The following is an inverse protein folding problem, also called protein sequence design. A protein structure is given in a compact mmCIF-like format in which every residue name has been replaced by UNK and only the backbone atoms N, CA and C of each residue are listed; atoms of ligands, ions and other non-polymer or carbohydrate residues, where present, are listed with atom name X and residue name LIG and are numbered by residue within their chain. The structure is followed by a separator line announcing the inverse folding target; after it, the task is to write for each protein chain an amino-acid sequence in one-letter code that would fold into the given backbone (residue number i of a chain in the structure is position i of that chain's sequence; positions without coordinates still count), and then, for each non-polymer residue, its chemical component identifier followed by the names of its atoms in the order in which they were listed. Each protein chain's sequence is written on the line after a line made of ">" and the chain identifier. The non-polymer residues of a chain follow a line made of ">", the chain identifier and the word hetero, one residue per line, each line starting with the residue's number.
data_IF_702126668263
#
_entry.id   IF_702126668263
#
_cell.length_a   1.000
_cell.length_b   1.000
_cell.length_c   1.000
_cell.angle_alpha   90.00
_cell.angle_beta   90.00
_cell.angle_gamma   90.00
#
_symmetry.space_group_name_H-M   'P 1'
#
loop_
_entity.id
_entity.type
_entity.pdbx_description
1 polymer ?
#
# COMPACT_ATOMS: atom_id res chain seq x y z
N UNK A 1 31.00 21.08 74.99
CA UNK A 1 31.45 19.70 74.75
C UNK A 1 29.69 18.89 74.22
N UNK A 2 29.53 18.66 73.18
CA UNK A 2 30.30 18.36 71.53
C UNK A 2 29.58 18.94 70.72
N UNK A 3 30.06 19.41 69.80
CA UNK A 3 29.38 20.00 68.13
C UNK A 3 29.22 18.43 67.87
N UNK A 4 28.24 17.99 66.98
CA UNK A 4 27.74 16.58 66.29
C UNK A 4 27.52 17.37 64.54
N UNK A 5 28.63 17.57 64.12
CA UNK A 5 29.00 18.05 62.31
C UNK A 5 27.57 16.75 62.21
N UNK A 6 26.55 16.98 61.09
CA UNK A 6 25.64 16.24 60.61
C UNK A 6 26.32 16.49 58.48
N UNK A 7 27.00 16.00 58.14
CA UNK A 7 27.43 16.01 56.66
C UNK A 7 26.24 15.56 55.72
N UNK A 8 25.77 16.31 54.84
CA UNK A 8 25.11 15.83 53.87
C UNK A 8 25.57 15.18 52.52
N UNK A 9 25.80 14.11 52.13
CA UNK A 9 26.88 13.47 51.08
C UNK A 9 25.74 13.52 49.94
N UNK A 10 25.90 14.35 49.34
CA UNK A 10 25.39 14.55 47.60
C UNK A 10 25.92 13.35 46.58
N UNK A 11 25.07 12.24 46.21
CA UNK A 11 25.60 10.74 45.40
C UNK A 11 24.95 11.52 44.23
N UNK A 12 25.50 11.84 43.40
CA UNK A 12 25.47 11.62 41.91
C UNK A 12 25.79 10.55 41.17
N UNK A 13 24.80 9.56 41.29
CA UNK A 13 24.64 8.68 40.07
C UNK A 13 24.41 8.87 38.69
N UNK A 14 25.80 8.79 38.11
CA UNK A 14 26.10 8.74 36.97
C UNK A 14 25.70 7.40 35.99
N UNK A 15 24.65 7.14 35.55
CA UNK A 15 24.58 5.72 35.31
C UNK A 15 24.80 5.78 33.77
N UNK A 16 25.62 5.62 33.54
CA UNK A 16 26.20 5.72 32.16
C UNK A 16 25.41 4.26 30.99
N UNK A 17 24.59 4.82 30.03
CA UNK A 17 23.93 3.99 29.60
C UNK A 17 25.16 3.29 28.61
N UNK A 18 24.72 1.88 28.71
CA UNK A 18 25.64 1.11 27.71
C UNK A 18 24.50 1.38 26.45
N UNK A 19 25.01 1.50 25.48
CA UNK A 19 24.61 1.29 24.21
C UNK A 19 25.08 0.23 23.60
N UNK A 20 24.31 -0.85 24.02
CA UNK A 20 25.07 -2.57 23.59
C UNK A 20 24.09 -2.34 21.74
N UNK A 21 25.53 -2.01 21.23
CA UNK A 21 25.36 -2.00 19.60
C UNK A 21 25.30 -4.16 19.26
N UNK A 22 23.46 -3.54 19.29
CA UNK A 22 23.29 -5.11 18.75
C UNK A 22 23.88 -5.90 17.63
N UNK A 23 24.51 -6.64 17.49
CA UNK A 23 25.12 -7.79 16.13
C UNK A 23 24.26 -7.72 15.25
N UNK A 24 24.49 -7.12 14.42
CA UNK A 24 23.79 -7.38 12.91
C UNK A 24 23.69 -8.25 12.43
N UNK A 25 23.51 -9.84 12.64
CA UNK A 25 22.94 -10.55 11.63
C UNK A 25 21.69 -10.11 10.10
N UNK A 26 22.92 -10.17 9.29
CA UNK A 26 22.16 -9.99 7.91
C UNK A 26 20.65 -11.09 7.56
N UNK A 27 19.47 -10.43 7.63
CA UNK A 27 18.32 -11.41 7.00
C UNK A 27 18.88 -11.99 5.88
N UNK A 28 19.78 -13.09 5.37
CA UNK A 28 19.35 -13.64 4.04
C UNK A 28 18.05 -13.94 3.63
N UNK A 29 17.40 -12.81 3.20
CA UNK A 29 16.30 -13.14 2.07
C UNK A 29 16.68 -14.09 0.99
N UNK A 30 16.83 -15.64 0.90
CA UNK A 30 16.40 -16.11 -0.19
C UNK A 30 15.05 -15.70 -1.09
N UNK A 31 15.80 -15.08 -2.09
CA UNK A 31 14.60 -14.65 -3.02
C UNK A 31 14.42 -16.32 -3.73
N UNK A 32 13.16 -16.62 -2.77
CA UNK A 32 12.52 -17.09 -4.05
C UNK A 32 12.03 -16.78 -5.03
N UNK A 33 12.73 -17.37 -6.23
CA UNK A 33 12.56 -16.48 -7.57
C UNK A 33 10.97 -17.48 -8.02
N UNK A 34 9.72 -16.10 -7.98
CA UNK A 34 8.25 -16.06 -7.66
C UNK A 34 8.51 -16.83 -9.03
N UNK A 35 7.74 -17.95 -9.79
CA UNK A 35 7.72 -18.20 -10.90
C UNK A 35 6.67 -17.25 -11.10
N UNK A 36 7.06 -16.03 -12.05
CA UNK A 36 5.61 -15.06 -13.10
C UNK A 36 4.86 -16.09 -13.88
N UNK A 37 4.29 -16.68 -13.29
CA UNK A 37 3.51 -17.42 -14.73
C UNK A 37 2.50 -17.97 -14.05
N UNK A 38 1.61 -16.63 -13.45
CA UNK A 38 0.31 -16.53 -14.19
C UNK A 38 -0.23 -15.41 -13.97
N UNK A 39 -0.17 -14.52 -15.08
CA UNK A 39 -0.76 -13.11 -15.40
C UNK A 39 -2.77 -13.81 -15.31
N UNK A 40 -3.16 -13.06 -14.60
CA UNK A 40 -4.51 -13.21 -14.67
C UNK A 40 -5.53 -12.49 -16.03
N UNK A 41 -5.14 -13.55 -17.18
CA UNK A 41 -4.90 -13.19 -18.54
C UNK A 41 -5.58 -14.39 -18.91
N UNK A 42 -5.67 -15.27 -18.08
CA UNK A 42 -6.77 -16.91 -19.29
C UNK A 42 -8.07 -16.80 -18.54
N UNK A 43 -8.52 -15.34 -18.47
CA UNK A 43 -10.22 -15.10 -19.37
C UNK A 43 -10.27 -13.73 -20.31
N UNK A 44 -10.16 -14.42 -21.11
CA UNK A 44 -10.44 -13.22 -22.49
C UNK A 44 -11.84 -13.10 -22.67
N UNK A 45 -12.65 -12.42 -21.84
CA UNK A 45 -13.66 -11.35 -21.58
C UNK A 45 -13.10 -10.24 -21.78
N UNK A 46 -13.68 -9.29 -23.10
CA UNK A 46 -13.15 -7.72 -23.07
C UNK A 46 -13.79 -7.07 -22.22
N UNK A 47 -13.24 -7.11 -20.62
CA UNK A 47 -14.01 -6.48 -19.58
C UNK A 47 -12.87 -5.35 -19.70
N UNK A 48 -13.46 -4.12 -19.08
CA UNK A 48 -12.47 -2.54 -19.41
C UNK A 48 -12.20 -2.83 -17.26
N UNK A 49 -11.47 -2.67 -17.04
CA UNK A 49 -10.66 -2.23 -15.87
C UNK A 49 -10.42 -0.96 -15.39
N UNK A 50 -10.25 -1.02 -13.96
CA UNK A 50 -9.31 0.22 -13.38
C UNK A 50 -7.86 -0.29 -13.24
N UNK A 51 -7.10 0.59 -12.80
CA UNK A 51 -5.71 0.29 -12.31
C UNK A 51 -5.47 1.05 -11.28
N UNK A 52 -5.23 0.22 -10.09
CA UNK A 52 -4.87 0.47 -9.02
C UNK A 52 -3.79 0.20 -8.26
N UNK A 53 -2.56 0.97 -7.87
CA UNK A 53 -1.69 0.72 -7.68
C UNK A 53 -1.73 0.56 -5.79
N UNK A 54 -1.35 -0.86 -5.07
CA UNK A 54 -1.08 -0.78 -3.74
C UNK A 54 -2.09 -2.37 -3.38
N UNK A 55 -1.86 -2.73 -2.13
CA UNK A 55 -2.45 -3.65 -1.34
C UNK A 55 -4.06 -3.04 -2.15
N UNK A 56 -5.11 -4.79 -2.24
CA UNK A 56 -6.12 -4.62 -2.50
C UNK A 56 -6.59 -4.33 -1.45
N UNK A 57 -7.50 -3.26 -0.81
CA UNK A 57 -8.13 -2.51 0.57
C UNK A 57 -9.54 -3.29 0.35
N UNK A 58 -9.68 -3.88 -0.30
CA UNK A 58 -11.42 -4.60 -0.77
C UNK A 58 -11.62 -5.20 -1.77
N UNK A 59 -12.54 -6.19 -2.09
CA UNK A 59 -12.71 -7.20 -3.38
C UNK A 59 -14.07 -6.29 -3.75
N UNK A 60 -13.54 -6.30 -5.42
CA UNK A 60 -14.79 -5.74 -6.21
C UNK A 60 -15.57 -6.51 -7.19
N UNK A 61 -15.65 -8.10 -6.82
CA UNK A 61 -17.11 -8.74 -7.23
C UNK A 61 -18.10 -8.04 -7.62
N UNK A 62 -18.58 -7.64 -7.00
CA UNK A 62 -20.07 -6.28 -6.79
C UNK A 62 -20.30 -5.81 -7.96
N UNK A 63 -19.12 -4.95 -7.48
CA UNK A 63 -19.07 -3.66 -8.37
C UNK A 63 -18.64 -4.29 -10.15
N UNK A 64 -18.11 -5.52 -10.02
CA UNK A 64 -17.67 -5.85 -11.33
C UNK A 64 -19.32 -6.66 -12.16
N UNK A 65 -20.20 -7.69 -11.45
CA UNK A 65 -20.98 -8.19 -11.63
C UNK A 65 -21.76 -6.91 -11.85
N UNK A 66 -21.90 -5.89 -11.47
CA UNK A 66 -23.29 -4.84 -11.76
C UNK A 66 -22.98 -4.14 -13.40
N UNK A 67 -21.40 -3.73 -12.80
CA UNK A 67 -21.16 -2.95 -14.44
C UNK A 67 -20.04 -3.53 -15.76
N UNK A 68 -19.90 -4.78 -15.43
CA UNK A 68 -18.74 -5.02 -16.07
C UNK A 68 -17.56 -4.73 -16.29
N UNK A 69 -16.93 -4.12 -15.26
CA UNK A 69 -15.57 -3.47 -15.34
C UNK A 69 -14.93 -3.81 -14.13
N UNK A 70 -13.61 -4.22 -14.04
CA UNK A 70 -13.46 -5.07 -12.64
C UNK A 70 -11.98 -3.78 -12.29
N UNK A 71 -11.54 -4.36 -11.06
CA UNK A 71 -10.59 -3.51 -10.65
C UNK A 71 -8.97 -4.22 -10.74
N UNK A 72 -8.33 -3.95 -11.28
CA UNK A 72 -7.24 -4.57 -11.24
C UNK A 72 -5.77 -3.60 -10.13
N UNK A 73 -5.48 -4.58 -8.96
CA UNK A 73 -4.42 -3.92 -8.16
C UNK A 73 -2.78 -4.14 -8.80
N UNK A 74 -2.04 -3.44 -8.96
CA UNK A 74 -0.71 -3.50 -9.31
C UNK A 74 0.11 -3.21 -8.12
N UNK A 75 1.51 -3.36 -8.23
CA UNK A 75 2.15 -3.37 -7.39
C UNK A 75 2.72 -2.22 -7.03
N UNK A 76 2.88 -1.58 -5.63
CA UNK A 76 3.32 -0.50 -5.37
C UNK A 76 4.86 0.44 -5.91
N UNK A 77 5.09 -0.41 -6.26
CA UNK A 77 6.41 0.69 -7.15
C UNK A 77 6.16 1.08 -8.93
N UNK A 78 5.83 2.36 -8.80
CA UNK A 78 5.23 3.19 -9.87
C UNK A 78 6.05 3.43 -10.71
N UNK A 79 6.34 3.48 -11.52
CA UNK A 79 6.90 4.11 -12.82
C UNK A 79 6.15 5.48 -13.52
N UNK A 80 6.87 6.82 -13.84
CA UNK A 80 6.00 7.62 -14.79
C UNK A 80 5.28 6.91 -15.78
N UNK A 81 5.78 6.04 -16.43
CA UNK A 81 5.32 5.52 -17.69
C UNK A 81 3.72 4.75 -17.06
N UNK A 82 4.08 3.81 -16.38
CA UNK A 82 2.80 3.13 -15.17
C UNK A 82 2.02 4.06 -15.00
N UNK A 83 1.95 5.25 -13.74
CA UNK A 83 1.59 6.26 -13.40
C UNK A 83 1.16 6.94 -14.75
N UNK A 84 1.19 7.32 -15.87
CA UNK A 84 0.63 7.96 -17.10
C UNK A 84 -0.51 6.75 -17.86
N UNK A 85 -0.36 5.68 -17.55
CA UNK A 85 -0.75 4.86 -18.45
C UNK A 85 -2.00 4.23 -17.73
N UNK A 86 -1.81 4.58 -15.71
CA UNK A 86 -3.26 4.21 -15.47
C UNK A 86 -4.21 5.45 -15.65
N UNK A 87 -3.47 6.63 -15.30
CA UNK A 87 -4.44 7.67 -15.74
C UNK A 87 -5.85 7.85 -16.88
N UNK A 88 -4.39 7.46 -17.95
CA UNK A 88 -4.88 7.26 -19.75
C UNK A 88 -6.09 6.34 -19.09
N UNK A 89 -5.99 4.76 -18.48
CA UNK A 89 -6.88 4.24 -18.99
C UNK A 89 -8.18 4.52 -18.01
N UNK A 90 -7.48 4.99 -16.53
CA UNK A 90 -8.86 5.01 -15.49
C UNK A 90 -10.16 6.22 -16.23
N UNK A 91 -9.28 7.26 -16.85
CA UNK A 91 -10.21 7.88 -17.22
C UNK A 91 -11.16 7.82 -18.14
N UNK A 92 -10.71 6.66 -19.34
CA UNK A 92 -11.23 6.20 -20.33
C UNK A 92 -12.44 5.09 -19.53
N UNK A 93 -12.41 4.29 -18.89
CA UNK A 93 -13.19 3.56 -18.45
C UNK A 93 -14.28 4.54 -17.13
N UNK A 94 -13.49 5.26 -16.47
CA UNK A 94 -14.44 6.17 -16.22
C UNK A 94 -15.79 7.13 -16.97
N UNK A 95 -14.84 7.45 -17.96
CA UNK A 95 -16.00 8.40 -19.13
C UNK A 95 -17.11 6.99 -20.09
N UNK A 96 -16.82 6.01 -19.65
CA UNK A 96 -17.43 5.01 -20.58
C UNK A 96 -18.68 4.65 -19.15
N UNK A 97 -18.52 4.65 -18.21
CA UNK A 97 -19.49 4.25 -16.93
C UNK A 97 -20.16 5.38 -16.97
N UNK A 98 -19.58 6.58 -16.93
CA UNK A 98 -20.05 7.99 -16.37
C UNK A 98 -21.39 7.98 -18.09
N UNK A 99 -21.13 7.85 -18.87
CA UNK A 99 -21.50 8.00 -20.40
C UNK A 99 -23.02 6.27 -20.03
N UNK A 100 -22.83 5.07 -19.50
CA UNK A 100 -23.95 4.04 -19.57
C UNK A 100 -24.50 4.60 -18.53
N UNK A 101 -24.34 4.77 -17.10
CA UNK A 101 -24.68 4.54 -16.07
C UNK A 101 -24.80 6.02 -15.38
N UNK A 102 -24.41 7.10 -15.93
CA UNK A 102 -24.47 8.04 -14.72
C UNK A 102 -23.07 8.23 -13.67
N UNK A 103 -23.49 9.05 -12.92
CA UNK A 103 -22.27 9.17 -11.75
C UNK A 103 -22.54 8.14 -11.07
N UNK A 104 -23.51 7.20 -10.93
CA UNK A 104 -23.79 5.90 -10.04
C UNK A 104 -22.55 5.47 -9.37
N UNK A 105 -22.08 4.98 -10.29
CA UNK A 105 -20.80 3.85 -10.67
C UNK A 105 -19.91 4.17 -9.29
N UNK A 106 -19.40 5.53 -9.30
CA UNK A 106 -18.81 6.33 -8.07
C UNK A 106 -18.72 5.70 -6.42
N UNK A 107 -20.18 5.72 -6.35
CA UNK A 107 -20.66 5.10 -5.16
C UNK A 107 -20.00 3.70 -4.97
N UNK A 108 -20.94 2.77 -5.98
CA UNK A 108 -20.72 1.43 -5.65
C UNK A 108 -19.12 1.04 -5.74
N UNK A 109 -18.29 1.64 -6.47
CA UNK A 109 -16.65 1.37 -6.63
C UNK A 109 -16.40 1.63 -5.42
N UNK A 110 -16.72 2.15 -4.27
CA UNK A 110 -16.01 2.88 -2.97
C UNK A 110 -14.77 2.82 -2.79
N UNK A 111 -14.32 2.69 -4.10
CA UNK A 111 -12.80 3.63 -4.13
C UNK A 111 -12.59 4.61 -5.06
N UNK A 112 -11.63 5.42 -5.01
CA UNK A 112 -11.45 6.77 -5.91
C UNK A 112 -10.30 6.22 -6.90
N UNK A 113 -10.49 5.52 -7.98
CA UNK A 113 -9.41 5.33 -8.80
C UNK A 113 -8.13 5.67 -9.47
N UNK A 114 -6.79 5.15 -9.42
CA UNK A 114 -5.57 6.26 -9.36
C UNK A 114 -5.81 7.03 -10.69
N UNK A 115 -5.63 8.28 -10.31
CA UNK A 115 -5.66 9.21 -11.40
C UNK A 115 -6.92 10.33 -11.80
N UNK A 116 -8.02 9.83 -11.20
CA UNK A 116 -9.57 10.26 -10.89
C UNK A 116 -9.72 11.47 -9.87
#
# INVERSE_FOLDING_TARGET
>A
MNFIKTTFALGLIVSSTFIFAQKYEPVVLEAKKGNENKSVSDKKEDVKYFIQFGIMSRNHDQFKNKYGVGVVYENCVITTYMSEKAKKNNHEVARYLTEKYGESWKKDLEIIPYGL
#
